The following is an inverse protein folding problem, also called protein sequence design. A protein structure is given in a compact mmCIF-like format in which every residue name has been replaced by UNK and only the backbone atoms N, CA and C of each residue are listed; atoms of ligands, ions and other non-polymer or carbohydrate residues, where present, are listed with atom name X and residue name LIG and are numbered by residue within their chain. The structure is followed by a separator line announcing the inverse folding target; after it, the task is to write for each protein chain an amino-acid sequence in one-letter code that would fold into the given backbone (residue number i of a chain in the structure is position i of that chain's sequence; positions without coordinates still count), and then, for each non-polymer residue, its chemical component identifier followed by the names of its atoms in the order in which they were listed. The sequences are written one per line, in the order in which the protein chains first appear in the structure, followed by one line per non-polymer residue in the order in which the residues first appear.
data_IF_849833393632
#
_entry.id   IF_849833393632
#
_cell.length_a   1.000
_cell.length_b   1.000
_cell.length_c   1.000
_cell.angle_alpha   90.00
_cell.angle_beta   90.00
_cell.angle_gamma   90.00
#
_symmetry.space_group_name_H-M   'P 1'
#
loop_
_entity.id
_entity.type
_entity.pdbx_description
1 polymer ?
#
# COMPACT_ATOMS: atom_id res chain seq x y z
N UNK A 1 4.98 24.37 -21.31
CA UNK A 1 3.77 24.34 -20.54
C UNK A 1 3.26 22.70 -20.39
N UNK A 2 3.79 21.81 -21.22
CA UNK A 2 3.44 20.49 -21.03
C UNK A 2 4.10 19.59 -20.53
N UNK A 3 5.14 20.01 -19.90
CA UNK A 3 6.27 18.86 -19.50
C UNK A 3 6.49 19.02 -18.16
N UNK A 4 5.72 20.55 -17.25
CA UNK A 4 6.10 20.85 -16.17
C UNK A 4 4.29 20.02 -15.58
N UNK A 5 3.44 19.97 -16.29
CA UNK A 5 1.96 19.25 -15.57
C UNK A 5 2.23 17.89 -15.70
N UNK A 6 2.80 17.61 -16.72
CA UNK A 6 3.48 15.90 -17.00
C UNK A 6 4.22 15.58 -15.92
N UNK A 7 5.22 16.44 -15.45
CA UNK A 7 5.95 15.75 -14.13
C UNK A 7 5.36 15.59 -12.85
N UNK A 8 4.57 16.74 -12.98
CA UNK A 8 3.14 16.86 -11.57
C UNK A 8 2.93 15.39 -11.49
N UNK A 9 1.85 14.96 -12.71
CA UNK A 9 0.97 14.12 -13.08
C UNK A 9 1.73 12.91 -12.39
N UNK A 10 2.91 12.92 -12.87
CA UNK A 10 3.57 11.46 -13.32
C UNK A 10 4.25 11.08 -11.60
N UNK A 11 4.57 12.23 -10.30
CA UNK A 11 4.67 12.52 -9.32
C UNK A 11 3.46 12.22 -8.44
N UNK A 12 2.66 12.74 -8.44
CA UNK A 12 1.14 12.70 -7.83
C UNK A 12 1.04 10.75 -8.21
N UNK A 13 1.21 10.03 -9.40
CA UNK A 13 1.27 9.00 -9.84
C UNK A 13 2.12 7.94 -8.91
N UNK A 14 3.05 8.67 -8.87
CA UNK A 14 4.15 7.97 -7.80
C UNK A 14 3.51 7.87 -6.16
N UNK A 15 3.30 8.71 -5.99
CA UNK A 15 2.65 9.30 -4.33
C UNK A 15 1.30 7.85 -4.63
N UNK A 16 0.32 8.44 -5.61
CA UNK A 16 -1.13 6.95 -5.02
C UNK A 16 -0.72 5.88 -5.27
N UNK A 17 0.65 5.31 -5.52
CA UNK A 17 1.59 3.90 -5.77
C UNK A 17 1.59 3.33 -4.33
N UNK A 18 1.85 4.45 -3.69
CA UNK A 18 2.60 4.19 -2.17
C UNK A 18 1.97 4.25 -1.38
N UNK A 19 1.13 5.35 -1.29
CA UNK A 19 -0.48 5.32 -0.32
C UNK A 19 -0.67 4.48 0.30
N UNK A 20 -1.40 3.58 -0.18
CA UNK A 20 -1.91 2.43 0.34
C UNK A 20 -0.75 1.62 1.49
N UNK A 21 0.29 1.92 1.10
CA UNK A 21 1.65 0.94 1.97
C UNK A 21 1.90 1.82 3.08
N UNK A 22 1.54 2.98 2.67
CA UNK A 22 1.60 4.02 4.21
C UNK A 22 0.58 4.09 4.99
N UNK A 23 -0.87 4.20 3.97
CA UNK A 23 -1.75 4.33 5.28
C UNK A 23 -1.91 2.52 5.91
N UNK A 24 -1.66 1.75 5.54
CA UNK A 24 -0.80 0.15 6.32
C UNK A 24 0.01 0.71 7.75
N UNK A 25 0.92 0.93 7.39
CA UNK A 25 1.79 1.41 8.12
C UNK A 25 1.27 2.41 9.48
N UNK A 26 0.78 3.17 9.19
CA UNK A 26 0.16 4.13 9.98
C UNK A 26 -1.25 3.17 10.58
N UNK A 27 -1.90 2.43 10.43
CA UNK A 27 -2.87 1.69 10.70
C UNK A 27 -2.42 0.77 11.88
N UNK A 28 -1.03 -0.10 11.28
CA UNK A 28 -1.04 -0.90 12.16
C UNK A 28 0.18 -0.48 13.62
N UNK A 29 0.57 0.66 12.98
CA UNK A 29 1.46 0.99 14.57
C UNK A 29 -0.06 1.93 15.16
N UNK A 30 -0.93 2.83 14.81
CA UNK A 30 -2.12 2.94 15.86
C UNK A 30 -2.89 1.62 16.65
N UNK A 31 -3.54 0.35 15.97
CA UNK A 31 -3.41 -0.72 16.47
C UNK A 31 -2.65 -1.32 17.62
N UNK A 32 -0.90 -0.84 17.70
CA UNK A 32 0.14 -1.55 18.30
C UNK A 32 -0.16 -0.10 19.93
N UNK A 33 -0.53 0.52 19.57
CA UNK A 33 -0.78 1.49 20.47
C UNK A 33 -1.98 1.95 21.16
N UNK A 34 -2.77 1.39 20.98
CA UNK A 34 -4.59 0.86 21.34
C UNK A 34 -4.22 0.74 22.82
N UNK A 35 -3.01 -0.52 23.08
CA UNK A 35 -3.12 -0.65 24.19
C UNK A 35 -2.95 -0.12 25.32
N UNK A 36 -2.44 1.44 25.66
CA UNK A 36 -2.00 2.14 26.58
C UNK A 36 -3.59 3.05 26.26
N UNK A 37 -4.44 3.18 26.61
CA UNK A 37 -5.67 3.73 26.89
C UNK A 37 -5.70 5.28 26.79
N UNK A 38 -4.51 6.11 26.96
CA UNK A 38 -4.41 7.43 26.79
C UNK A 38 -4.50 8.35 25.62
N UNK A 39 -5.23 9.29 26.07
CA UNK A 39 -5.53 10.11 24.79
C UNK A 39 -4.29 11.11 24.33
N UNK A 40 -3.22 11.30 25.39
CA UNK A 40 -2.23 12.05 25.14
C UNK A 40 -1.30 11.22 23.78
N UNK A 41 -1.43 9.85 24.37
CA UNK A 41 -0.47 9.09 23.39
C UNK A 41 -0.46 9.52 22.03
N UNK A 42 -1.52 9.86 21.37
CA UNK A 42 -2.03 10.35 19.60
C UNK A 42 -1.37 11.40 19.03
N UNK A 43 -0.99 12.24 19.90
CA UNK A 43 -0.23 13.65 19.27
C UNK A 43 1.41 13.01 18.79
N UNK A 44 2.10 12.49 19.76
CA UNK A 44 3.44 11.79 20.22
C UNK A 44 3.64 10.93 19.05
N UNK A 45 2.61 9.81 18.98
CA UNK A 45 2.96 8.96 17.95
C UNK A 45 2.40 9.23 16.60
N UNK A 46 1.44 10.30 16.18
CA UNK A 46 1.64 10.55 14.85
C UNK A 46 2.51 11.11 14.58
N UNK A 47 3.58 12.23 15.04
CA UNK A 47 4.70 12.53 14.33
C UNK A 47 6.11 11.31 14.14
N UNK A 48 5.92 10.40 15.48
CA UNK A 48 6.89 9.24 15.25
C UNK A 48 6.48 8.30 14.09
N UNK A 49 5.39 8.24 14.12
CA UNK A 49 4.94 7.49 12.59
C UNK A 49 5.30 7.83 11.10
N UNK A 50 5.17 9.47 11.29
CA UNK A 50 5.64 9.74 9.80
C UNK A 50 7.09 9.61 10.05
N UNK A 51 7.58 9.92 10.96
CA UNK A 51 9.56 10.14 10.94
C UNK A 51 10.09 8.25 10.98
N UNK A 52 9.43 7.30 11.29
CA UNK A 52 9.47 5.79 11.13
C UNK A 52 9.29 5.89 9.46
N UNK A 53 8.18 6.67 8.84
CA UNK A 53 7.43 6.05 7.75
C UNK A 53 8.66 7.03 6.58
N UNK A 54 9.40 7.90 6.93
CA UNK A 54 10.52 8.88 6.22
C UNK A 54 11.94 7.68 5.85
N UNK A 55 12.41 7.04 7.01
CA UNK A 55 13.10 6.00 6.34
C UNK A 55 12.76 4.86 4.99
N UNK A 56 11.39 4.85 5.22
CA UNK A 56 11.37 3.84 3.94
C UNK A 56 10.88 4.20 2.38
N UNK A 57 9.73 5.47 2.98
CA UNK A 57 9.33 6.22 1.67
C UNK A 57 10.21 6.73 0.28
N UNK A 58 9.27 6.40 -0.72
CA UNK A 58 10.06 6.94 -1.79
C UNK A 58 10.35 8.55 -1.66
N UNK A 59 11.68 8.82 -3.09
CA UNK A 59 11.93 10.18 -2.66
C UNK A 59 10.80 11.11 -3.08
N UNK A 60 9.67 10.29 -3.98
CA UNK A 60 8.55 11.46 -4.53
C UNK A 60 7.90 11.52 -3.56
N UNK A 61 7.62 11.04 -2.22
CA UNK A 61 6.78 11.32 -1.00
C UNK A 61 7.63 11.74 -0.16
N UNK A 62 8.89 11.85 0.59
CA UNK A 62 9.74 12.15 1.42
C UNK A 62 9.85 13.02 1.78
N UNK A 63 10.00 13.98 0.95
CA UNK A 63 10.03 15.95 0.86
C UNK A 63 8.60 16.27 1.03
N UNK A 64 7.52 15.43 1.00
CA UNK A 64 5.91 15.79 1.13
C UNK A 64 6.14 15.47 2.88
N UNK A 65 6.40 14.18 3.21
CA UNK A 65 5.94 13.94 4.42
C UNK A 65 7.17 14.83 5.75
N UNK A 66 8.33 14.90 5.08
CA UNK A 66 9.40 15.46 6.03
C UNK A 66 9.02 16.79 6.24
N UNK A 67 8.63 17.63 5.49
CA UNK A 67 7.82 18.87 5.30
C UNK A 67 6.61 18.69 6.62
N UNK A 68 6.14 17.90 6.36
CA UNK A 68 4.60 17.74 7.69
C UNK A 68 5.09 17.11 8.83
N UNK A 69 6.46 16.39 9.06
CA UNK A 69 7.11 16.43 10.40
C UNK A 69 7.29 17.79 10.79
N UNK A 70 7.92 18.59 9.90
CA UNK A 70 8.81 19.57 10.59
C UNK A 70 7.35 20.54 10.74
N UNK A 71 6.02 20.87 10.26
CA UNK A 71 5.31 21.53 10.21
C UNK A 71 4.56 20.96 11.40
N UNK A 72 4.15 19.47 11.85
CA UNK A 72 3.44 18.72 13.19
C UNK A 72 4.43 19.74 14.46
N UNK A 73 5.79 19.78 14.42
CA UNK A 73 6.69 19.73 15.35
C UNK A 73 6.66 21.72 15.13
N UNK A 74 6.26 22.10 14.97
CA UNK A 74 6.33 23.40 14.83
C UNK A 74 4.70 24.39 14.83
N UNK A 75 3.67 23.55 14.71
CA UNK A 75 2.24 24.18 14.47
C UNK A 75 1.80 23.07 15.09
N UNK A 76 -0.30 23.46 15.13
CA UNK A 76 -0.66 22.52 15.33
C UNK A 76 -1.08 21.47 14.26
N UNK A 77 -1.08 20.12 14.56
CA UNK A 77 -0.73 18.62 14.19
C UNK A 77 -2.43 18.62 13.06
N UNK A 78 -3.38 19.60 13.12
CA UNK A 78 -4.58 19.54 12.29
C UNK A 78 -4.23 20.54 11.12
N UNK A 79 -3.47 21.53 11.85
CA UNK A 79 -3.13 22.58 10.64
C UNK A 79 -2.02 22.13 9.71
N UNK A 80 -0.90 21.42 10.27
CA UNK A 80 0.21 20.82 9.58
C UNK A 80 -0.46 19.47 8.87
N UNK A 81 -1.30 18.71 8.51
CA UNK A 81 -2.14 17.99 8.25
C UNK A 81 -2.70 18.25 7.02
N UNK A 82 -3.45 19.86 7.49
CA UNK A 82 -4.46 20.49 6.23
C UNK A 82 -3.37 20.92 5.25
N UNK A 83 -1.97 21.62 5.49
CA UNK A 83 -0.96 22.24 4.52
C UNK A 83 -0.82 20.95 3.53
N UNK A 84 -0.45 19.56 4.31
CA UNK A 84 0.22 18.51 3.47
C UNK A 84 -0.95 18.10 2.54
N UNK A 85 -2.15 18.37 3.17
CA UNK A 85 -3.02 17.57 1.91
C UNK A 85 -3.26 18.78 0.92
N UNK A 86 -3.31 20.36 1.30
CA UNK A 86 -2.71 21.35 -0.25
C UNK A 86 -2.20 20.77 -0.97
N UNK A 87 -1.26 20.83 -0.18
CA UNK A 87 0.82 20.26 -0.96
C UNK A 87 0.54 18.64 -1.88
N UNK A 88 -0.20 18.13 -1.96
CA UNK A 88 0.14 17.01 -2.12
C UNK A 88 -1.20 17.04 -3.24
N UNK A 89 -2.33 17.36 -2.78
CA UNK A 89 -3.85 17.96 -3.82
C UNK A 89 -4.32 16.50 -4.44
N UNK A 90 -3.86 15.29 -3.98
CA UNK A 90 -4.47 14.04 -4.55
C UNK A 90 -5.99 13.95 -3.53
N UNK A 91 -7.02 12.92 -4.07
CA UNK A 91 -8.65 12.84 -3.26
C UNK A 91 -7.94 12.03 -2.09
N UNK A 92 -7.30 10.29 -2.58
CA UNK A 92 -7.33 9.73 -1.58
C UNK A 92 -6.10 10.05 -0.06
N UNK A 93 -5.69 11.04 -0.18
CA UNK A 93 -4.70 11.76 0.53
C UNK A 93 -5.42 12.74 1.23
N UNK A 94 -6.63 13.36 0.43
CA UNK A 94 -7.56 14.25 1.33
C UNK A 94 -8.22 13.15 2.35
N UNK A 95 -8.57 11.98 1.97
CA UNK A 95 -9.79 11.19 2.63
C UNK A 95 -8.69 10.59 4.04
N UNK A 96 -7.44 10.50 3.56
CA UNK A 96 -6.11 10.04 5.04
C UNK A 96 -6.13 10.99 5.42
N UNK A 97 -5.97 12.41 5.62
CA UNK A 97 -5.71 13.41 6.23
C UNK A 97 -7.02 13.81 6.89
N UNK A 98 -8.26 13.92 6.22
CA UNK A 98 -9.40 13.38 7.42
C UNK A 98 -9.51 12.56 8.53
N UNK A 99 -9.16 11.66 7.70
CA UNK A 99 -9.26 10.71 8.89
C UNK A 99 -8.63 10.75 10.00
N UNK A 100 -6.85 11.41 9.97
CA UNK A 100 -5.97 11.44 10.87
C UNK A 100 -6.37 12.43 11.59
N UNK A 101 -7.07 13.76 11.20
CA UNK A 101 -7.92 15.05 12.36
C UNK A 101 -9.11 14.13 12.60
N UNK A 102 -9.78 13.57 12.53
CA UNK A 102 -10.71 12.99 13.76
C UNK A 102 -10.42 12.07 14.29
N UNK A 103 -9.48 11.29 14.15
CA UNK A 103 -8.23 10.47 15.11
C UNK A 103 -7.81 11.10 16.24
N UNK A 104 -7.21 12.24 15.70
CA UNK A 104 -6.43 12.86 16.64
C UNK A 104 -7.95 14.17 17.21
N UNK A 105 -8.41 14.40 17.27
CA UNK A 105 -9.87 14.70 17.72
C UNK A 105 -10.44 13.55 18.93
N UNK A 106 -9.91 12.33 18.90
CA UNK A 106 -10.33 11.39 19.47
C UNK A 106 -11.52 11.19 19.24
N UNK A 107 -12.61 11.11 18.24
CA UNK A 107 -13.86 10.70 17.12
C UNK A 107 -13.27 8.99 17.06
N UNK A 108 -14.23 8.16 16.39
CA UNK A 108 -13.99 6.92 16.74
C UNK A 108 -13.65 6.31 15.13
N UNK A 109 -12.78 7.17 14.26
CA UNK A 109 -12.88 6.94 13.13
C UNK A 109 -11.36 5.97 12.34
N UNK A 110 -11.11 5.10 13.69
CA UNK A 110 -10.16 4.42 13.74
C UNK A 110 -10.98 2.89 12.42
N UNK A 111 -11.98 2.97 12.68
CA UNK A 111 -12.94 2.59 11.23
C UNK A 111 -12.93 2.84 10.50
N UNK A 112 -12.78 4.45 10.24
CA UNK A 112 -12.71 4.97 8.71
C UNK A 112 -11.29 4.96 8.08
N UNK A 113 -10.17 4.31 9.02
CA UNK A 113 -8.93 4.73 8.45
C UNK A 113 -8.67 3.03 7.85
N UNK A 114 -9.38 2.37 8.51
CA UNK A 114 -9.42 0.99 8.60
C UNK A 114 -10.35 0.70 6.76
N UNK A 115 -11.01 1.09 7.02
CA UNK A 115 -12.17 1.01 5.28
C UNK A 115 -11.61 1.72 4.53
N UNK A 116 -10.80 2.74 4.51
CA UNK A 116 -9.85 3.44 4.04
C UNK A 116 -8.99 2.82 2.87
N UNK A 117 -8.37 1.83 4.20
CA UNK A 117 -6.93 1.17 3.62
C UNK A 117 -7.35 -0.12 2.91
N UNK A 118 -8.72 -0.58 2.96
CA UNK A 118 -9.58 -1.68 2.53
C UNK A 118 -9.95 -1.95 1.15
N UNK A 119 -10.63 -0.37 0.94
CA UNK A 119 -11.04 0.11 -0.33
C UNK A 119 -9.81 0.63 -1.41
N UNK A 120 -8.38 1.42 -0.78
CA UNK A 120 -7.13 1.20 -1.61
C UNK A 120 -6.63 -0.01 -1.98
N UNK A 121 -6.63 -1.16 -1.26
CA UNK A 121 -6.10 -2.12 -1.61
C UNK A 121 -7.09 -3.04 -2.33
N UNK A 122 -8.42 -3.00 -2.56
CA UNK A 122 -9.67 -3.42 -4.04
C UNK A 122 -8.87 -2.75 -4.92
N UNK A 123 -8.76 -1.30 -4.95
CA UNK A 123 -8.13 -0.17 -6.26
C UNK A 123 -7.00 -0.56 -6.65
N UNK A 124 -5.76 -1.11 -5.61
CA UNK A 124 -4.56 -1.04 -6.15
C UNK A 124 -4.75 -2.94 -6.56
N UNK A 125 -5.54 -3.98 -6.33
CA UNK A 125 -5.71 -5.22 -6.89
C UNK A 125 -6.44 -5.30 -8.26
N UNK A 126 -7.60 -4.14 -8.13
CA UNK A 126 -8.00 -4.03 -9.78
C UNK A 126 -6.91 -3.30 -10.44
N UNK A 127 -6.40 -2.36 -10.21
CA UNK A 127 -5.48 -1.90 -11.30
C UNK A 127 -4.22 -2.79 -11.53
N UNK A 128 -3.76 -3.71 -10.74
CA UNK A 128 -3.08 -4.80 -10.93
C UNK A 128 -3.86 -5.91 -11.78
N UNK A 129 -5.03 -6.17 -11.87
CA UNK A 129 -5.97 -6.91 -12.78
C UNK A 129 -5.74 -6.25 -14.14
N UNK A 130 -6.43 -4.95 -14.03
CA UNK A 130 -6.11 -4.26 -15.41
C UNK A 130 -4.94 -4.29 -16.48
N UNK A 131 -3.96 -4.15 -15.52
CA UNK A 131 -2.69 -4.46 -15.78
C UNK A 131 -2.22 -5.71 -16.81
N UNK A 132 -2.65 -6.86 -15.91
CA UNK A 132 -2.43 -8.45 -16.63
C UNK A 132 -3.21 -8.74 -17.49
N UNK A 133 -4.32 -8.08 -17.55
CA UNK A 133 -5.31 -7.64 -18.81
C UNK A 133 -5.40 -7.06 -20.07
N UNK A 134 -4.42 -6.10 -19.71
CA UNK A 134 -3.65 -5.33 -20.83
C UNK A 134 -2.38 -5.93 -21.21
N UNK A 135 -1.56 -6.82 -20.10
CA UNK A 135 -0.82 -7.84 -20.61
C UNK A 135 -0.81 -8.07 -22.46
N UNK A 136 -0.48 -8.00 -23.29
CA UNK A 136 -0.37 -8.64 -24.99
C UNK A 136 -0.40 -10.41 -24.98
N UNK A 137 -1.56 -10.74 -25.08
CA UNK A 137 -1.86 -11.71 -25.25
C UNK A 137 -1.20 -13.05 -25.72
N UNK A 138 -0.22 -12.93 -25.91
CA UNK A 138 1.06 -13.55 -26.04
C UNK A 138 2.01 -14.20 -25.11
N UNK A 139 1.48 -13.40 -23.89
CA UNK A 139 2.51 -13.65 -22.54
C UNK A 139 1.45 -15.08 -21.91
N UNK A 140 0.50 -14.75 -21.96
CA UNK A 140 -1.09 -15.89 -21.48
C UNK A 140 -0.47 -17.25 -22.95
N UNK A 141 -0.67 -16.74 -23.55
CA UNK A 141 0.22 -18.10 -24.58
C UNK A 141 0.93 -18.68 -24.32
N UNK A 142 1.99 -18.24 -24.46
CA UNK A 142 3.46 -18.61 -23.79
C UNK A 142 3.87 -19.62 -22.40
N UNK A 143 2.59 -19.65 -21.71
CA UNK A 143 2.92 -20.32 -20.43
C UNK A 143 2.50 -21.55 -20.40
N UNK A 144 1.28 -22.05 -21.69
CA UNK A 144 0.45 -23.29 -21.87
C UNK A 144 1.61 -24.43 -22.30
N UNK A 145 2.65 -24.04 -23.44
CA UNK A 145 3.52 -25.39 -23.15
C UNK A 145 4.53 -25.33 -21.83
N UNK A 146 4.98 -24.28 -21.46
CA UNK A 146 5.40 -24.57 -19.91
C UNK A 146 4.66 -25.38 -18.67
N UNK A 147 3.51 -25.24 -18.73
CA UNK A 147 2.35 -26.05 -18.04
C UNK A 147 1.97 -27.40 -18.41
N UNK A 148 2.26 -27.52 -19.95
CA UNK A 148 1.59 -28.76 -20.04
C UNK A 148 3.18 -29.74 -19.74
N UNK A 149 4.29 -29.29 -20.27
CA UNK A 149 5.69 -30.27 -19.70
C UNK A 149 5.92 -30.43 -18.57
N UNK A 150 5.08 -29.82 -17.51
CA UNK A 150 5.19 -29.52 -16.23
C UNK A 150 4.10 -31.15 -15.51
N UNK A 151 2.72 -31.34 -16.34
CA UNK A 151 1.96 -31.85 -16.36
C UNK A 151 2.47 -33.78 -17.04
N UNK A 152 3.17 -32.99 -17.49
CA UNK A 152 3.59 -34.48 -18.86
C UNK A 152 4.76 -34.94 -17.97
N UNK A 153 5.57 -34.24 -17.46
CA UNK A 153 6.56 -34.77 -16.48
C UNK A 153 6.36 -35.33 -15.23
N UNK A 154 5.19 -34.77 -14.74
CA UNK A 154 4.54 -35.56 -13.15
C UNK A 154 3.78 -36.87 -13.61
N UNK A 155 3.58 -36.91 -14.77
CA UNK A 155 2.38 -38.04 -15.40
C UNK A 155 3.57 -39.05 -15.01
N UNK A 156 4.67 -38.66 -16.24
CA UNK A 156 5.71 -39.87 -16.08
C UNK A 156 6.13 -40.43 -15.04
N UNK A 157 6.43 -38.89 -14.15
CA UNK A 157 7.02 -39.66 -13.07
C UNK A 157 6.37 -40.53 -11.98
N UNK A 158 5.24 -40.38 -11.74
CA UNK A 158 3.86 -41.36 -11.12
C UNK A 158 3.75 -42.31 -11.62
N UNK A 159 3.69 -42.84 -13.12
CA UNK A 159 3.44 -43.47 -13.94
C UNK A 159 4.79 -44.60 -14.05
N UNK A 160 5.70 -44.29 -14.01
CA UNK A 160 7.31 -45.09 -14.14
C UNK A 160 7.05 -45.07 -12.09
N UNK A 161 6.90 -44.56 -11.72
CA UNK A 161 6.81 -45.53 -9.93
C UNK A 161 5.59 -46.29 -10.21
N UNK A 162 4.75 -46.42 -10.25
CA UNK A 162 3.62 -47.25 -10.42
C UNK A 162 3.94 -48.16 -10.98
N UNK A 163 4.49 -48.73 -12.13
CA UNK A 163 4.66 -49.61 -12.75
C UNK A 163 5.98 -50.42 -12.27
N UNK A 164 7.04 -49.51 -11.92
CA UNK A 164 7.77 -50.11 -10.58
C UNK A 164 7.53 -50.96 -9.40
N UNK A 165 6.97 -50.22 -8.94
CA UNK A 165 5.94 -50.92 -7.47
C UNK A 165 5.28 -51.74 -8.09
N UNK A 166 4.81 -51.68 -8.83
CA UNK A 166 3.73 -53.14 -9.35
C UNK A 166 4.65 -53.93 -10.26
N UNK A 167 6.06 -53.74 -10.29
CA UNK A 167 6.71 -54.88 -11.08
C UNK A 167 7.91 -55.63 -10.20
N UNK A 168 8.20 -54.81 -8.54
CA UNK A 168 8.49 -55.38 -7.16
C UNK A 168 7.62 -56.18 -6.48
N UNK A 169 6.60 -56.61 -6.89
CA UNK A 169 5.45 -57.55 -6.29
C UNK A 169 5.50 -58.61 -6.63
N UNK A 170 6.00 -59.15 -7.40
CA UNK A 170 6.12 -60.13 -8.24
C UNK A 170 7.27 -60.83 -8.43
#
# INVERSE_FOLDING_TARGET
MTDLKDQLKEKKKRIEIELPGFVRSILYRLEDNKHDGSRMVAQVDLIQIFEDYLKVASDAFQDDAAILVMEMKATDIETALRNFNERIGITDVSFLVNALIGLYRGEHQGEALSYLARDMDVKAKEALKKKLDNLPRRVKIASIPLVAVTLASLIYVIGSHLVRSMGGLF
#
